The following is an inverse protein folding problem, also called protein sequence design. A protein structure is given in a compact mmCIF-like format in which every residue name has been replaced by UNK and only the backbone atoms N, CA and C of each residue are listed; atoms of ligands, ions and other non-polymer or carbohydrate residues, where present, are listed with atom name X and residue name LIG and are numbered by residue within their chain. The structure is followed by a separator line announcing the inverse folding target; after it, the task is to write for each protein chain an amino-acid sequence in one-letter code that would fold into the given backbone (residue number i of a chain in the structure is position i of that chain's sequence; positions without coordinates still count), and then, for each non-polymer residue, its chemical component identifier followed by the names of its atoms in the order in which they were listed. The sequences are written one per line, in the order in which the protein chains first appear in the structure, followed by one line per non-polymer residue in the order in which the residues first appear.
data_IF_420557122620
#
_entry.id   IF_420557122620
#
_cell.length_a   1.000
_cell.length_b   1.000
_cell.length_c   1.000
_cell.angle_alpha   90.00
_cell.angle_beta   90.00
_cell.angle_gamma   90.00
#
_symmetry.space_group_name_H-M   'P 1'
#
loop_
_entity.id
_entity.type
_entity.pdbx_description
1 polymer ?
#
# COMPACT_ATOMS: atom_id res chain seq x y z
N UNK A 1 -18.98 12.24 -16.71
CA UNK A 1 -20.10 12.22 -18.14
C UNK A 1 -20.70 13.55 -18.30
N UNK A 2 -21.14 13.84 -19.53
CA UNK A 2 -21.55 14.91 -19.94
C UNK A 2 -23.33 14.48 -20.20
N UNK A 3 -24.04 15.27 -20.28
CA UNK A 3 -25.36 15.11 -20.59
C UNK A 3 -25.71 16.16 -21.35
N UNK A 4 -25.52 16.13 -23.01
CA UNK A 4 -26.68 17.21 -23.82
C UNK A 4 -27.77 17.35 -24.00
N UNK A 5 -28.25 19.18 -24.53
CA UNK A 5 -29.39 19.26 -24.53
C UNK A 5 -30.16 18.47 -24.98
N UNK A 6 -29.66 17.08 -25.99
CA UNK A 6 -30.46 16.74 -26.40
C UNK A 6 -30.61 15.14 -26.10
N UNK A 7 -29.71 15.11 -24.69
CA UNK A 7 -29.79 13.87 -23.95
C UNK A 7 -29.24 12.87 -24.06
N UNK A 8 -27.85 12.96 -25.10
CA UNK A 8 -26.28 12.11 -25.08
C UNK A 8 -25.80 12.03 -24.13
N UNK A 9 -25.34 11.37 -23.44
CA UNK A 9 -24.10 11.19 -22.61
C UNK A 9 -23.02 10.68 -23.50
N UNK A 10 -22.30 11.71 -23.48
CA UNK A 10 -21.08 11.58 -23.52
C UNK A 10 -19.60 11.23 -22.46
N UNK A 11 -18.65 11.24 -22.98
CA UNK A 11 -17.81 10.58 -21.98
C UNK A 11 -16.98 11.96 -21.39
N UNK A 12 -16.08 11.91 -20.65
CA UNK A 12 -15.45 13.04 -19.99
C UNK A 12 -13.91 12.80 -19.32
N UNK A 13 -13.30 13.92 -19.82
CA UNK A 13 -12.04 13.83 -18.68
C UNK A 13 -11.52 14.71 -17.67
N UNK A 14 -10.72 14.46 -17.14
CA UNK A 14 -10.58 15.23 -16.04
C UNK A 14 -8.67 15.13 -16.12
N UNK A 15 -7.74 15.93 -15.70
CA UNK A 15 -6.92 15.66 -15.47
C UNK A 15 -6.30 16.14 -14.22
N UNK A 16 -5.45 15.15 -13.64
CA UNK A 16 -5.19 15.34 -11.97
C UNK A 16 -3.04 15.39 -12.23
N UNK A 17 -2.38 16.29 -11.59
CA UNK A 17 -1.04 16.38 -10.74
C UNK A 17 -1.23 15.79 -9.70
N UNK A 18 -0.12 14.70 -8.97
CA UNK A 18 0.38 14.30 -7.82
C UNK A 18 1.56 14.49 -7.51
N UNK A 19 1.62 15.82 -6.91
CA UNK A 19 3.08 16.42 -6.62
C UNK A 19 3.65 16.17 -5.53
N UNK A 20 5.30 15.84 -4.85
CA UNK A 20 5.66 15.33 -3.87
C UNK A 20 6.72 17.28 -3.79
N UNK A 21 6.97 17.70 -2.63
CA UNK A 21 7.81 18.46 -2.59
C UNK A 21 9.36 17.80 -1.94
N UNK A 22 9.71 18.98 -2.93
CA UNK A 22 11.07 18.52 -3.41
C UNK A 22 12.54 19.79 -3.23
N UNK A 23 12.50 19.84 -1.83
CA UNK A 23 13.84 21.11 -1.67
C UNK A 23 12.99 22.53 -1.87
N UNK A 24 11.75 22.20 -1.40
CA UNK A 24 10.77 23.52 -1.21
C UNK A 24 9.85 23.58 -2.52
N UNK A 25 10.02 23.06 -3.49
CA UNK A 25 9.33 23.17 -4.94
C UNK A 25 8.70 21.90 -4.69
N UNK A 26 7.29 21.97 -5.16
CA UNK A 26 6.37 21.11 -5.60
C UNK A 26 6.93 20.51 -7.27
N UNK A 27 7.03 18.83 -7.12
CA UNK A 27 7.84 18.13 -8.29
C UNK A 27 6.13 17.39 -8.75
N UNK A 28 6.07 17.53 -9.95
CA UNK A 28 4.76 16.88 -10.37
C UNK A 28 5.46 15.31 -10.37
N UNK A 29 4.99 14.12 -9.93
CA UNK A 29 5.10 12.37 -9.64
C UNK A 29 4.64 11.85 -10.84
N UNK A 30 3.07 12.25 -11.04
CA UNK A 30 2.22 11.62 -11.89
C UNK A 30 1.33 12.59 -12.51
N UNK A 31 1.14 12.43 -13.67
CA UNK A 31 0.33 12.90 -14.48
C UNK A 31 -1.09 12.04 -14.66
N UNK A 32 -2.18 12.44 -14.07
CA UNK A 32 -3.08 11.09 -14.49
C UNK A 32 -4.32 11.85 -15.11
N UNK A 33 -4.87 11.28 -16.14
CA UNK A 33 -5.95 11.35 -16.79
C UNK A 33 -6.95 10.42 -16.23
N UNK A 34 -8.32 10.98 -16.26
CA UNK A 34 -9.27 10.01 -16.16
C UNK A 34 -10.30 10.18 -16.93
N UNK A 35 -10.44 9.28 -18.07
CA UNK A 35 -11.33 9.37 -19.25
C UNK A 35 -12.23 8.44 -19.13
N UNK A 36 -13.62 8.79 -19.52
CA UNK A 36 -14.66 8.01 -19.29
C UNK A 36 -15.96 8.32 -19.05
N UNK A 37 -17.29 7.48 -19.06
CA UNK A 37 -18.16 8.05 -19.20
C UNK A 37 -18.71 6.37 -18.18
N UNK A 38 -19.67 7.66 -16.86
CA UNK A 38 -19.86 6.52 -15.51
C UNK A 38 -20.43 7.10 -15.26
N UNK A 39 -21.67 6.53 -14.46
CA UNK A 39 -22.82 7.27 -13.78
C UNK A 39 -22.17 6.89 -12.00
N UNK A 40 -21.53 5.54 -11.84
CA UNK A 40 -21.02 5.40 -10.16
C UNK A 40 -19.49 6.18 -10.41
N UNK A 41 -19.46 6.34 -8.77
CA UNK A 41 -17.83 6.56 -8.77
C UNK A 41 -17.04 5.61 -9.25
N UNK A 42 -15.82 6.41 -9.72
CA UNK A 42 -14.84 5.31 -10.43
C UNK A 42 -13.45 5.84 -9.34
N UNK A 43 -12.85 4.99 -9.50
CA UNK A 43 -11.46 5.16 -8.35
C UNK A 43 -10.50 4.52 -9.13
N UNK A 44 -9.13 5.74 -8.98
CA UNK A 44 -8.09 5.13 -9.56
C UNK A 44 -6.94 5.14 -8.54
N UNK A 45 -6.43 4.26 -8.63
CA UNK A 45 -5.06 4.31 -7.84
C UNK A 45 -4.02 4.52 -8.46
N UNK A 46 -2.92 5.50 -7.50
CA UNK A 46 -1.50 6.06 -8.01
C UNK A 46 -0.74 5.64 -6.87
N UNK A 47 0.05 4.46 -7.35
CA UNK A 47 1.56 4.09 -6.92
C UNK A 47 2.77 5.26 -7.22
N UNK A 48 3.32 5.64 -5.63
CA UNK A 48 4.09 6.86 -6.10
C UNK A 48 5.27 5.71 -5.28
N UNK A 49 6.53 5.52 -6.16
CA UNK A 49 8.19 4.99 -5.62
C UNK A 49 9.05 6.30 -5.35
N UNK A 50 10.45 5.89 -4.91
CA UNK A 50 11.32 7.03 -4.60
C UNK A 50 10.50 8.01 -4.18
N UNK A 51 9.96 7.96 -2.64
CA UNK A 51 9.19 8.96 -1.55
C UNK A 51 10.63 9.62 -1.10
N UNK A 52 10.19 10.63 -1.03
CA UNK A 52 11.41 11.58 -0.20
C UNK A 52 11.61 11.14 1.07
N UNK A 53 12.64 11.59 1.74
CA UNK A 53 12.74 11.61 3.59
C UNK A 53 11.85 12.22 4.32
N UNK A 54 11.24 11.64 5.45
CA UNK A 54 10.00 11.96 6.37
C UNK A 54 10.83 12.68 6.97
N UNK A 55 9.89 13.92 7.43
CA UNK A 55 8.89 14.50 6.81
C UNK A 55 8.76 15.12 5.59
N UNK A 56 7.51 14.36 4.24
CA UNK A 56 7.26 15.12 3.60
C UNK A 56 5.84 15.69 3.13
N UNK A 57 5.52 16.52 2.12
CA UNK A 57 4.09 16.74 1.73
C UNK A 57 3.67 16.31 0.38
N UNK A 58 2.45 15.76 0.32
CA UNK A 58 2.08 15.39 -0.66
C UNK A 58 0.91 16.25 -1.49
N UNK A 59 0.67 16.50 -2.20
CA UNK A 59 -0.91 17.32 -2.72
C UNK A 59 -1.32 16.66 -4.36
N UNK A 60 -2.78 16.84 -4.45
CA UNK A 60 -3.30 16.64 -5.95
C UNK A 60 -3.45 17.74 -6.29
N UNK A 61 -3.40 18.40 -7.55
CA UNK A 61 -3.85 19.57 -8.14
C UNK A 61 -4.68 18.77 -9.27
N UNK A 62 -5.97 19.71 -9.29
CA UNK A 62 -6.82 19.26 -10.54
C UNK A 62 -6.17 20.07 -11.77
N UNK A 63 -6.29 20.52 -13.22
CA UNK A 63 -5.34 20.91 -13.74
C UNK A 63 -7.06 21.35 -14.83
N UNK A 64 -7.97 20.33 -14.55
CA UNK A 64 -9.42 20.85 -15.56
C UNK A 64 -10.57 21.15 -14.28
N UNK A 65 -10.66 22.26 -15.00
CA UNK A 65 -11.87 23.71 -14.66
C UNK A 65 -12.87 22.35 -13.89
N UNK A 66 -13.13 22.84 -12.54
CA UNK A 66 -14.59 22.50 -12.05
C UNK A 66 -15.91 22.48 -12.66
N UNK A 67 -16.16 21.82 -12.80
CA UNK A 67 -18.23 22.27 -13.95
C UNK A 67 -19.10 23.31 -13.18
N UNK A 68 -19.67 23.90 -14.02
CA UNK A 68 -20.58 25.22 -13.34
C UNK A 68 -21.97 24.66 -14.00
N UNK A 69 -22.04 23.44 -14.35
CA UNK A 69 -23.32 23.64 -15.00
C UNK A 69 -23.62 21.48 -14.25
N UNK A 70 -24.48 21.11 -13.98
CA UNK A 70 -25.40 19.65 -13.70
C UNK A 70 -24.98 19.08 -14.47
N UNK A 71 -24.72 19.59 -15.98
CA UNK A 71 -24.90 18.48 -16.78
C UNK A 71 -23.52 17.96 -17.48
N UNK A 72 -22.59 18.46 -17.21
CA UNK A 72 -21.18 17.95 -16.57
C UNK A 72 -20.89 17.79 -14.92
N UNK A 73 -20.98 16.01 -15.34
CA UNK A 73 -20.50 15.01 -13.71
C UNK A 73 -19.02 15.35 -13.80
N UNK A 74 -18.24 15.54 -13.18
CA UNK A 74 -16.73 15.84 -13.25
C UNK A 74 -16.11 15.91 -11.49
N UNK A 75 -16.62 16.00 -10.70
CA UNK A 75 -16.71 16.45 -9.21
C UNK A 75 -15.24 14.96 -8.98
N UNK A 76 -14.36 15.44 -8.62
CA UNK A 76 -13.09 14.53 -8.18
C UNK A 76 -12.96 14.72 -6.89
N UNK A 77 -12.81 13.53 -5.99
CA UNK A 77 -12.48 13.52 -4.04
C UNK A 77 -11.58 12.59 -4.56
N UNK A 78 -10.50 13.56 -3.36
CA UNK A 78 -9.51 12.33 -2.83
C UNK A 78 -9.57 11.53 -2.17
N UNK A 79 -9.87 9.76 -2.09
CA UNK A 79 -10.50 9.16 -1.18
C UNK A 79 -9.80 8.69 -0.20
N UNK A 80 -8.64 8.52 -0.30
CA UNK A 80 -7.65 7.45 0.94
C UNK A 80 -6.23 7.76 -0.04
N UNK A 81 -5.15 7.59 0.98
CA UNK A 81 -3.94 7.31 1.07
C UNK A 81 -3.69 6.17 1.94
N UNK A 82 -2.14 5.53 1.09
CA UNK A 82 -1.76 4.40 2.31
C UNK A 82 -0.27 4.46 1.94
N UNK A 83 0.48 4.66 3.02
CA UNK A 83 2.16 4.83 2.60
C UNK A 83 2.29 3.11 3.17
N UNK A 84 2.66 2.60 2.79
CA UNK A 84 3.58 1.22 2.57
C UNK A 84 5.15 1.03 3.16
N UNK A 85 5.46 0.85 4.28
CA UNK A 85 6.73 0.34 4.78
C UNK A 85 7.06 -0.54 5.03
N UNK A 86 8.38 -0.89 4.19
CA UNK A 86 9.14 -1.84 4.05
C UNK A 86 10.05 -2.19 5.03
N UNK A 87 9.76 -2.66 6.38
CA UNK A 87 10.87 -2.74 7.40
C UNK A 87 11.16 -4.31 7.64
N UNK A 88 11.94 -4.20 7.84
CA UNK A 88 12.35 -5.61 8.08
C UNK A 88 12.68 -5.90 9.68
N UNK A 89 11.72 -6.15 9.56
CA UNK A 89 11.27 -6.92 11.65
C UNK A 89 11.96 -8.01 11.87
N UNK A 90 12.74 -8.01 12.60
CA UNK A 90 13.29 -9.50 13.05
C UNK A 90 12.35 -8.96 14.08
N UNK A 91 12.01 -10.43 14.25
CA UNK A 91 10.94 -10.71 15.66
C UNK A 91 11.53 -11.92 16.33
N UNK A 92 12.21 -11.26 17.00
CA UNK A 92 13.56 -12.80 17.82
C UNK A 92 12.43 -13.18 18.72
N UNK A 93 12.94 -14.45 18.46
CA UNK A 93 12.12 -15.31 19.51
C UNK A 93 10.22 -15.89 19.50
N UNK A 94 10.33 -15.61 17.83
CA UNK A 94 9.05 -15.50 17.53
C UNK A 94 8.78 -16.97 16.37
N UNK A 95 8.01 -17.55 16.69
CA UNK A 95 7.87 -18.54 15.21
C UNK A 95 6.45 -18.01 14.30
N UNK A 96 6.11 -18.45 13.33
CA UNK A 96 5.41 -17.62 12.38
C UNK A 96 4.83 -19.73 11.77
N UNK A 97 3.49 -19.30 12.06
CA UNK A 97 3.15 -20.88 11.39
C UNK A 97 1.97 -20.34 10.28
N UNK A 98 1.89 -20.75 9.43
CA UNK A 98 1.38 -20.56 8.46
C UNK A 98 0.48 -21.75 7.74
N UNK A 99 -0.81 -22.12 7.39
CA UNK A 99 -1.64 -23.36 7.58
C UNK A 99 -2.60 -22.69 6.39
N UNK A 100 -2.23 -23.50 5.33
CA UNK A 100 -2.86 -23.04 3.75
C UNK A 100 -3.72 -24.54 3.81
N UNK A 101 -5.28 -24.64 3.75
CA UNK A 101 -5.86 -25.54 3.30
C UNK A 101 -7.19 -25.38 2.48
N UNK A 102 -7.44 -26.72 1.67
CA UNK A 102 -8.92 -25.95 1.20
C UNK A 102 -9.68 -25.85 1.60
N UNK A 103 -11.25 -24.36 0.85
CA UNK A 103 -11.80 -24.02 1.40
C UNK A 103 -13.66 -25.35 1.61
N UNK A 104 -12.96 -26.05 0.72
CA UNK A 104 -14.18 -26.68 0.21
C UNK A 104 -14.42 -27.90 1.37
N UNK A 105 -13.61 -28.99 2.17
CA UNK A 105 -13.30 -29.19 3.42
C UNK A 105 -13.94 -28.61 4.63
N UNK A 106 -14.07 -27.36 4.60
CA UNK A 106 -14.54 -26.48 5.82
C UNK A 106 -16.08 -25.23 5.53
N UNK A 107 -16.28 -26.21 4.50
CA UNK A 107 -17.91 -25.37 4.59
C UNK A 107 -17.96 -23.80 4.43
N UNK A 108 -16.75 -23.18 4.40
CA UNK A 108 -16.62 -21.74 4.24
C UNK A 108 -16.77 -21.04 6.22
N UNK A 109 -16.85 -22.58 6.84
CA UNK A 109 -16.84 -21.83 8.44
C UNK A 109 -14.81 -21.07 8.99
N UNK A 110 -15.25 -19.99 9.39
CA UNK A 110 -13.39 -19.98 10.07
C UNK A 110 -12.89 -21.26 11.01
N UNK A 111 -11.93 -21.36 10.01
CA UNK A 111 -11.46 -22.19 11.12
C UNK A 111 -10.45 -22.32 12.46
N UNK A 112 -10.88 -23.42 13.80
CA UNK A 112 -10.06 -22.79 14.75
C UNK A 112 -8.80 -23.88 14.92
N UNK A 113 -8.07 -23.02 14.92
CA UNK A 113 -6.54 -23.95 14.70
C UNK A 113 -5.85 -23.57 15.97
N UNK A 114 -5.20 -25.06 16.56
CA UNK A 114 -5.07 -24.91 18.06
C UNK A 114 -3.47 -25.64 17.47
N UNK A 115 -2.61 -25.02 18.53
CA UNK A 115 -0.97 -25.32 17.87
C UNK A 115 -0.60 -26.29 19.31
N UNK A 116 0.17 -27.37 18.67
CA UNK A 116 0.93 -28.44 20.39
C UNK A 116 1.92 -27.72 19.77
N UNK A 117 3.07 -27.31 19.83
CA UNK A 117 4.56 -27.09 19.10
C UNK A 117 5.37 -27.24 19.89
N UNK A 118 6.09 -28.08 20.26
CA UNK A 118 7.39 -28.50 20.89
C UNK A 118 8.69 -28.27 19.97
N UNK A 119 9.38 -27.01 20.74
CA UNK A 119 10.43 -26.01 20.16
C UNK A 119 11.50 -26.81 20.36
N UNK A 120 12.38 -26.62 19.19
CA UNK A 120 13.51 -26.92 18.76
C UNK A 120 14.70 -26.59 19.49
N UNK A 121 15.58 -27.11 20.53
CA UNK A 121 16.51 -26.49 21.05
C UNK A 121 18.17 -26.54 20.09
N UNK A 122 18.34 -25.35 19.97
CA UNK A 122 19.31 -24.65 19.00
C UNK A 122 20.17 -24.98 19.77
N UNK A 123 21.87 -25.53 19.29
CA UNK A 123 23.29 -25.54 19.55
C UNK A 123 23.39 -24.31 19.22
N UNK A 124 24.11 -23.48 20.28
CA UNK A 124 24.53 -22.09 20.00
C UNK A 124 25.87 -22.69 20.22
N UNK A 125 26.62 -21.98 18.86
CA UNK A 125 28.25 -21.98 18.74
C UNK A 125 28.68 -21.68 20.46
N UNK A 126 30.14 -23.07 20.75
CA UNK A 126 30.80 -22.55 22.02
C UNK A 126 30.86 -20.97 22.07
N UNK A 127 31.62 -20.31 20.95
CA UNK A 127 31.76 -18.94 21.34
C UNK A 127 31.20 -17.99 21.48
N UNK A 128 29.59 -18.07 21.11
CA UNK A 128 28.47 -16.97 21.51
C UNK A 128 28.27 -17.19 23.07
N UNK A 129 27.90 -16.00 23.65
CA UNK A 129 27.72 -15.44 24.53
C UNK A 129 26.35 -14.83 24.47
N UNK A 130 25.29 -15.50 25.09
CA UNK A 130 23.67 -15.70 25.17
C UNK A 130 23.38 -14.36 25.25
N UNK A 131 23.96 -13.57 26.85
CA UNK A 131 23.54 -12.55 27.26
C UNK A 131 23.80 -11.25 26.58
N UNK A 132 24.79 -11.23 25.85
CA UNK A 132 25.76 -9.77 25.85
C UNK A 132 25.46 -9.86 24.32
N UNK A 133 25.58 -11.12 23.38
CA UNK A 133 25.59 -11.31 22.01
C UNK A 133 26.36 -11.43 21.12
N UNK A 134 27.67 -11.56 21.93
CA UNK A 134 28.90 -11.26 21.34
C UNK A 134 29.61 -12.93 20.94
N UNK A 135 30.70 -12.98 19.73
CA UNK A 135 31.13 -13.93 19.57
C UNK A 135 32.76 -13.73 19.83
N UNK A 136 32.70 -14.94 21.01
CA UNK A 136 34.59 -14.55 21.35
C UNK A 136 35.48 -15.54 20.93
N UNK A 137 36.72 -15.68 20.09
CA UNK A 137 37.32 -17.00 20.21
C UNK A 137 37.32 -17.62 18.74
N UNK A 138 38.10 -18.73 18.20
CA UNK A 138 37.87 -19.65 17.57
C UNK A 138 36.42 -20.63 17.38
N UNK A 139 35.81 -20.67 16.54
CA UNK A 139 34.76 -21.99 16.46
C UNK A 139 35.11 -23.30 16.60
N UNK A 140 35.35 -24.35 17.58
CA UNK A 140 35.74 -25.52 17.96
C UNK A 140 34.61 -26.06 18.20
N UNK A 141 33.71 -26.79 17.04
CA UNK A 141 32.56 -27.76 16.38
C UNK A 141 33.00 -29.03 17.86
N UNK A 142 32.25 -28.96 18.96
CA UNK A 142 32.12 -30.39 19.89
C UNK A 142 30.58 -30.33 19.80
#
# INVERSE_FOLDING_TARGET
METTSKGDRNPTSVRLLIQLERGGKWMTEKDVTINGKTTSQFLASVILDNLPPRPFNIRMVRETADSTTDQLQNKTLWSSYTEIIDVKQCYPNTAIVGLQVDAEQFGGQQMTVNYHIRGRIIQVPSNYDPEKRTYSGIWTAV
#
